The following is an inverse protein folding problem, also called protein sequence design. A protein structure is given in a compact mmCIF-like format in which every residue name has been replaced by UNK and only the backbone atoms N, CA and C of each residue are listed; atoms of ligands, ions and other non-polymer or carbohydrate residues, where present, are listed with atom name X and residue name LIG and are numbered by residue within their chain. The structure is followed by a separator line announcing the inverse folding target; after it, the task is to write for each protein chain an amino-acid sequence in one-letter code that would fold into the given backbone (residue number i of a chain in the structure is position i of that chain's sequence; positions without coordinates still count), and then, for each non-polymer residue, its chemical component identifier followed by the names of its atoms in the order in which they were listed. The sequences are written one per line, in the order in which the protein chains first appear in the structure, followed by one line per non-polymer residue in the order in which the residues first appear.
data_IF_476581772414
#
_entry.id   IF_476581772414
#
_cell.length_a   1.000
_cell.length_b   1.000
_cell.length_c   1.000
_cell.angle_alpha   90.00
_cell.angle_beta   90.00
_cell.angle_gamma   90.00
#
_symmetry.space_group_name_H-M   'P 1'
#
loop_
_entity.id
_entity.type
_entity.pdbx_description
1 polymer ?
#
# COMPACT_ATOMS: atom_id res chain seq x y z
N UNK A 1 43.39 -31.69 -29.23
CA UNK A 1 41.62 -31.37 -29.06
C UNK A 1 41.54 -31.21 -27.48
N UNK A 2 40.42 -30.67 -27.62
CA UNK A 2 40.43 -29.58 -26.12
C UNK A 2 39.50 -31.04 -24.85
N UNK A 3 39.64 -31.73 -23.99
CA UNK A 3 39.05 -32.60 -23.11
C UNK A 3 38.13 -32.04 -22.43
N UNK A 4 36.78 -33.34 -22.99
CA UNK A 4 35.06 -32.96 -22.53
C UNK A 4 35.17 -31.94 -20.82
N UNK A 5 36.34 -32.78 -20.14
CA UNK A 5 36.61 -32.53 -18.94
C UNK A 5 37.05 -31.06 -18.39
N UNK A 6 37.18 -30.07 -19.47
CA UNK A 6 37.15 -28.61 -18.90
C UNK A 6 35.58 -27.78 -19.42
N UNK A 7 34.99 -28.79 -20.14
CA UNK A 7 33.43 -28.35 -20.68
C UNK A 7 32.36 -28.73 -19.76
N UNK A 8 33.02 -29.73 -18.61
CA UNK A 8 31.90 -29.79 -17.24
C UNK A 8 32.22 -28.93 -17.03
N UNK A 9 33.53 -28.54 -16.07
CA UNK A 9 33.70 -27.74 -14.86
C UNK A 9 33.51 -26.44 -15.78
N UNK A 10 33.54 -25.65 -16.44
CA UNK A 10 32.86 -24.37 -17.09
C UNK A 10 31.37 -25.10 -16.88
N UNK A 11 30.69 -25.60 -17.48
CA UNK A 11 29.35 -25.85 -16.97
C UNK A 11 28.81 -25.50 -15.48
N UNK A 12 29.24 -26.53 -14.48
CA UNK A 12 29.04 -26.47 -12.97
C UNK A 12 29.29 -25.22 -12.62
N UNK A 13 30.50 -24.33 -12.78
CA UNK A 13 30.70 -22.60 -12.13
C UNK A 13 29.56 -22.26 -13.11
N UNK A 14 29.04 -22.02 -14.34
CA UNK A 14 28.30 -21.56 -14.55
C UNK A 14 26.80 -21.28 -13.77
N UNK A 15 26.37 -22.73 -13.45
CA UNK A 15 25.51 -23.53 -13.06
C UNK A 15 25.60 -22.70 -11.23
N UNK A 16 26.89 -22.67 -10.76
CA UNK A 16 26.72 -22.00 -9.37
C UNK A 16 26.66 -20.47 -9.60
N UNK A 17 26.65 -20.08 -10.58
CA UNK A 17 26.54 -18.74 -10.48
C UNK A 17 25.41 -17.76 -11.41
N UNK A 18 24.58 -18.98 -11.76
CA UNK A 18 23.28 -18.48 -12.07
C UNK A 18 22.46 -18.57 -10.73
N UNK A 19 22.56 -20.16 -10.18
CA UNK A 19 21.94 -20.05 -8.84
C UNK A 19 22.67 -19.02 -7.35
N UNK A 20 23.36 -18.41 -7.35
CA UNK A 20 24.26 -17.31 -6.78
C UNK A 20 23.14 -16.01 -7.29
N UNK A 21 23.21 -16.21 -8.54
CA UNK A 21 22.47 -14.69 -9.22
C UNK A 21 20.84 -14.80 -8.91
N UNK A 22 20.68 -15.96 -8.59
CA UNK A 22 19.01 -16.10 -8.16
C UNK A 22 18.84 -15.67 -6.81
N UNK A 23 19.57 -15.94 -6.03
CA UNK A 23 19.70 -15.69 -4.38
C UNK A 23 20.13 -14.10 -4.38
N UNK A 24 21.08 -13.37 -5.26
CA UNK A 24 21.56 -12.50 -5.04
C UNK A 24 21.06 -10.97 -5.91
N UNK A 25 19.84 -11.19 -6.77
CA UNK A 25 18.94 -10.24 -6.69
C UNK A 25 18.96 -9.60 -5.48
N UNK A 26 19.87 -8.39 -5.46
CA UNK A 26 20.57 -7.88 -3.88
C UNK A 26 18.72 -7.12 -3.34
N UNK A 27 18.42 -7.66 -2.16
CA UNK A 27 17.27 -7.53 -1.50
C UNK A 27 16.84 -6.22 -1.40
N UNK A 28 15.89 -5.45 -2.25
CA UNK A 28 15.67 -4.07 -2.39
C UNK A 28 16.11 -3.38 -0.84
N UNK A 29 16.77 -2.66 -0.75
CA UNK A 29 17.27 -2.67 1.08
C UNK A 29 15.83 -1.57 1.24
N UNK A 30 15.10 -2.14 1.42
CA UNK A 30 13.45 -1.46 2.05
C UNK A 30 13.27 -1.26 3.41
N UNK A 31 12.88 0.04 3.88
CA UNK A 31 12.35 0.59 4.79
C UNK A 31 11.88 -0.19 6.19
N UNK A 32 10.90 -1.25 5.59
CA UNK A 32 11.08 -2.46 6.03
C UNK A 32 10.30 -3.51 5.57
N UNK A 33 9.98 -4.93 5.88
CA UNK A 33 9.91 -5.81 5.29
C UNK A 33 8.43 -6.35 4.79
N UNK A 34 7.51 -5.49 5.18
CA UNK A 34 6.57 -5.05 4.63
C UNK A 34 6.29 -4.78 3.22
N UNK A 35 7.36 -4.03 2.70
CA UNK A 35 7.71 -3.39 1.53
C UNK A 35 8.50 -4.06 0.78
N UNK A 36 8.19 -5.39 1.18
CA UNK A 36 9.53 -6.42 0.07
C UNK A 36 8.35 -7.22 -0.80
N UNK A 37 6.51 -6.83 -0.39
CA UNK A 37 6.06 -7.37 -1.54
C UNK A 37 5.68 -6.32 -2.55
N UNK A 38 6.07 -6.39 -3.28
CA UNK A 38 5.95 -5.02 -4.42
C UNK A 38 4.50 -4.82 -4.55
N UNK A 39 3.75 -5.51 -4.35
CA UNK A 39 2.53 -5.14 -4.61
C UNK A 39 1.80 -4.10 -3.11
N UNK A 40 2.78 -3.97 -2.04
CA UNK A 40 2.31 -3.35 -1.12
C UNK A 40 3.34 -2.31 -0.99
N UNK A 41 4.75 -2.04 -1.80
CA UNK A 41 5.18 -1.01 -2.02
C UNK A 41 4.70 -0.12 -3.26
N UNK A 42 4.11 -0.86 -4.09
CA UNK A 42 3.73 0.68 -5.15
C UNK A 42 2.27 -0.44 -5.63
N UNK A 43 1.13 0.05 -4.89
CA UNK A 43 -0.13 -1.10 -4.69
C UNK A 43 -0.95 -0.41 -6.16
N UNK A 44 -0.75 0.93 -6.79
CA UNK A 44 -1.40 1.73 -7.46
C UNK A 44 -1.05 1.68 -8.83
N UNK A 45 0.45 1.38 -8.70
CA UNK A 45 1.54 1.87 -10.01
C UNK A 45 0.72 1.12 -11.75
N UNK A 46 -0.02 -0.18 -11.06
CA UNK A 46 -0.03 -0.77 -12.36
C UNK A 46 -1.95 -0.31 -12.95
N UNK A 47 -2.69 0.72 -11.66
CA UNK A 47 -4.07 1.30 -11.83
C UNK A 47 -4.23 2.67 -12.41
N UNK A 48 -5.07 2.59 -12.87
CA UNK A 48 -5.36 3.98 -13.67
C UNK A 48 -6.57 4.62 -12.98
N UNK A 49 -6.03 5.16 -11.77
CA UNK A 49 -7.06 6.06 -11.04
C UNK A 49 -7.24 7.08 -11.70
N UNK A 50 -8.22 7.56 -11.99
CA UNK A 50 -9.41 8.75 -12.84
C UNK A 50 -9.23 9.95 -11.95
N UNK A 51 -8.18 11.03 -11.14
CA UNK A 51 -8.39 11.50 -10.23
C UNK A 51 -9.07 13.25 -11.16
N UNK A 52 -9.35 13.47 -12.16
CA UNK A 52 -10.23 13.94 -12.76
C UNK A 52 -11.64 14.40 -12.08
N UNK A 53 -12.38 12.92 -12.21
CA UNK A 53 -13.56 13.20 -11.35
C UNK A 53 -13.48 13.18 -10.05
N UNK A 54 -12.68 13.46 -9.21
CA UNK A 54 -12.41 13.85 -7.96
C UNK A 54 -12.79 14.54 -7.02
N UNK A 55 -14.08 14.90 -6.73
CA UNK A 55 -14.34 16.33 -6.51
C UNK A 55 -14.76 15.95 -4.79
N UNK A 56 -14.19 16.38 -3.86
CA UNK A 56 -14.08 15.80 -2.53
C UNK A 56 -15.37 17.18 -1.63
N UNK A 57 -15.66 18.06 -2.14
CA UNK A 57 -17.06 19.01 -2.13
C UNK A 57 -18.08 18.25 -2.33
N UNK A 58 -18.31 17.37 -3.17
CA UNK A 58 -19.20 16.60 -3.85
C UNK A 58 -19.33 15.96 -2.73
N UNK A 59 -18.43 15.16 -2.73
CA UNK A 59 -18.47 13.76 -1.50
C UNK A 59 -18.85 14.56 0.03
N UNK A 60 -18.70 15.65 0.12
CA UNK A 60 -18.64 16.05 1.70
C UNK A 60 -20.33 16.21 2.00
N UNK A 61 -20.69 16.91 0.59
CA UNK A 61 -22.40 16.95 0.43
C UNK A 61 -22.99 15.93 0.42
N UNK A 62 -22.82 15.03 -1.03
CA UNK A 62 -23.50 13.91 -0.99
C UNK A 62 -23.23 12.27 -0.35
N UNK A 63 -22.25 12.38 0.21
CA UNK A 63 -21.23 10.91 -0.04
C UNK A 63 -20.61 10.84 -0.94
N UNK A 64 -19.98 9.66 -0.71
CA UNK A 64 -19.22 9.39 -1.86
C UNK A 64 -19.84 7.51 -2.48
N UNK A 65 -19.55 7.49 -4.13
CA UNK A 65 -20.24 5.51 -3.89
C UNK A 65 -18.79 4.82 -3.44
N UNK A 66 -19.44 3.77 -3.19
CA UNK A 66 -18.20 3.10 -2.50
C UNK A 66 -17.86 2.06 -4.12
N UNK A 67 -18.65 2.13 -5.47
CA UNK A 67 -18.23 1.63 -6.30
C UNK A 67 -16.67 1.99 -7.16
N UNK A 68 -16.80 4.08 -6.89
CA UNK A 68 -15.91 4.70 -7.08
C UNK A 68 -14.59 4.65 -6.89
N UNK A 69 -14.00 3.83 -5.37
CA UNK A 69 -12.91 2.99 -4.49
C UNK A 69 -12.86 1.51 -4.94
N UNK A 70 -13.95 1.10 -5.69
CA UNK A 70 -13.30 -0.50 -5.73
C UNK A 70 -11.88 -0.98 -5.78
N UNK A 71 -10.51 -0.26 -6.22
CA UNK A 71 -9.35 -0.80 -6.75
C UNK A 71 -8.71 -0.27 -5.20
N UNK A 72 -9.58 0.45 -4.64
CA UNK A 72 -9.01 0.87 -3.07
C UNK A 72 -9.19 -0.70 -2.10
N UNK A 73 -10.57 -1.09 -2.74
CA UNK A 73 -10.76 -2.00 -1.85
C UNK A 73 -10.50 -3.52 -2.06
N UNK A 74 -10.41 -3.75 -3.10
CA UNK A 74 -9.60 -4.98 -3.62
C UNK A 74 -7.95 -4.97 -3.07
N UNK A 75 -7.45 -4.18 -3.10
CA UNK A 75 -6.14 -3.47 -3.04
C UNK A 75 -6.05 -3.91 -1.67
N UNK A 76 -6.94 -3.28 -0.60
CA UNK A 76 -6.93 -2.95 0.87
C UNK A 76 -7.30 -5.07 0.72
N UNK A 77 -7.86 -5.58 0.38
CA UNK A 77 -8.32 -6.71 0.96
C UNK A 77 -7.16 -7.73 0.44
N UNK A 78 -6.78 -7.59 -0.86
CA UNK A 78 -5.68 -8.51 -0.63
C UNK A 78 -4.14 -8.08 0.18
N UNK A 79 -4.35 -6.45 0.46
CA UNK A 79 -2.95 -7.07 1.15
C UNK A 79 -3.53 -7.04 2.93
N UNK A 80 -4.85 -7.14 3.66
CA UNK A 80 -4.99 -7.84 4.46
C UNK A 80 -4.40 -9.10 4.33
N UNK A 81 -4.93 -10.32 3.66
CA UNK A 81 -4.86 -11.38 3.50
C UNK A 81 -3.10 -11.56 3.70
N UNK A 82 -2.19 -10.48 3.21
CA UNK A 82 -0.46 -10.56 3.83
C UNK A 82 -0.60 -10.08 5.69
N UNK A 83 -1.52 -9.23 6.02
CA UNK A 83 -1.53 -8.50 7.29
C UNK A 83 -1.98 -7.36 7.53
N UNK A 84 -2.77 -7.05 8.51
CA UNK A 84 -3.49 -5.66 8.53
C UNK A 84 -2.47 -4.66 8.51
N UNK A 85 -1.28 -4.64 9.18
CA UNK A 85 0.33 -3.45 8.38
C UNK A 85 0.08 -3.95 7.32
N UNK A 86 0.17 -4.38 6.08
CA UNK A 86 0.11 -4.32 5.18
C UNK A 86 -1.09 -3.58 4.40
N UNK A 87 -2.25 -3.71 5.12
CA UNK A 87 -3.50 -3.11 4.38
C UNK A 87 -3.46 -1.84 4.99
N UNK A 88 -3.06 -1.69 5.93
CA UNK A 88 -2.83 -0.14 6.51
C UNK A 88 -2.00 0.57 5.50
N UNK A 89 -0.68 -0.14 5.03
CA UNK A 89 0.29 0.55 4.50
C UNK A 89 -0.44 0.77 2.98
N UNK A 90 -1.05 -0.07 2.47
CA UNK A 90 -2.17 0.27 1.03
C UNK A 90 -2.75 0.89 0.71
N UNK A 91 -3.70 1.24 2.56
CA UNK A 91 -4.79 2.57 2.35
C UNK A 91 -3.99 3.62 2.14
N UNK A 92 -3.01 4.22 3.11
CA UNK A 92 -2.45 4.94 3.27
C UNK A 92 -1.79 5.79 2.11
N UNK A 93 -1.39 4.92 1.32
CA UNK A 93 -0.60 5.05 -0.28
C UNK A 93 -1.70 5.42 -1.44
N UNK A 94 -3.18 5.34 -1.26
CA UNK A 94 -4.28 5.77 -1.79
C UNK A 94 -4.02 7.52 -2.55
N UNK A 95 -4.11 7.60 -3.78
CA UNK A 95 -3.36 8.85 -4.56
C UNK A 95 -4.77 9.68 -3.87
N UNK A 96 -6.10 9.32 -3.65
CA UNK A 96 -6.97 10.23 -3.52
C UNK A 96 -6.96 11.16 -2.15
N UNK A 97 -6.37 10.63 -1.13
CA UNK A 97 -6.16 10.65 0.18
C UNK A 97 -5.43 12.28 -0.07
N UNK A 98 -4.26 11.86 -0.69
CA UNK A 98 -3.02 13.55 -0.72
C UNK A 98 -3.69 14.43 -1.25
N UNK A 99 -5.04 14.60 -2.29
CA UNK A 99 -5.93 15.39 -2.88
C UNK A 99 -6.30 16.08 -1.63
N UNK A 100 -7.33 15.46 -0.66
CA UNK A 100 -8.47 15.42 0.01
C UNK A 100 -7.64 16.02 1.00
N UNK A 101 -6.19 15.85 1.86
CA UNK A 101 -5.53 16.08 2.82
C UNK A 101 -4.92 17.69 2.21
N UNK A 102 -4.73 17.71 0.98
CA UNK A 102 -3.97 19.13 0.41
C UNK A 102 -5.80 19.76 0.11
N UNK A 103 -6.48 19.73 0.18
CA UNK A 103 -7.87 20.53 -0.46
C UNK A 103 -8.23 20.60 1.20
N UNK A 104 -7.79 19.91 2.39
CA UNK A 104 -8.17 20.41 4.19
C UNK A 104 -7.54 21.51 4.44
N UNK A 105 -6.55 22.20 3.63
CA UNK A 105 -6.02 23.75 3.51
C UNK A 105 -7.00 24.83 3.53
N UNK A 106 -7.90 24.38 3.51
CA UNK A 106 -8.96 25.69 2.72
C UNK A 106 -9.78 26.44 4.34
N UNK A 107 -10.35 25.47 4.76
CA UNK A 107 -11.43 26.22 5.84
C UNK A 107 -11.21 25.01 7.34
N UNK A 108 -11.59 23.60 7.15
CA UNK A 108 -11.62 23.02 8.48
C UNK A 108 -10.47 21.62 9.38
N UNK A 109 -9.97 21.13 10.01
CA UNK A 109 -9.24 19.98 9.91
C UNK A 109 -9.55 19.08 10.16
N UNK A 110 -11.67 18.89 10.03
CA UNK A 110 -12.04 17.57 10.64
C UNK A 110 -12.51 16.65 9.04
N UNK A 111 -12.34 17.46 7.75
CA UNK A 111 -13.42 16.55 6.76
C UNK A 111 -12.26 15.21 6.21
N UNK A 112 -10.88 15.52 6.48
CA UNK A 112 -9.86 14.44 5.83
C UNK A 112 -10.14 13.11 6.76
N UNK A 113 -10.42 13.10 7.88
CA UNK A 113 -10.70 12.17 9.11
C UNK A 113 -12.08 10.93 8.91
N UNK A 114 -12.64 12.27 8.65
CA UNK A 114 -13.97 11.30 8.04
C UNK A 114 -14.21 10.91 7.36
N UNK A 115 -13.30 11.74 6.11
CA UNK A 115 -13.65 10.86 4.38
C UNK A 115 -12.89 9.09 4.51
N UNK A 116 -11.38 9.15 5.46
CA UNK A 116 -10.77 8.31 5.63
C UNK A 116 -11.47 7.08 6.67
N UNK A 117 -12.43 7.79 7.61
CA UNK A 117 -13.33 6.63 8.46
C UNK A 117 -14.49 6.10 7.58
N UNK A 118 -14.66 7.04 6.93
CA UNK A 118 -15.82 6.53 5.69
C UNK A 118 -15.25 5.17 4.75
N UNK A 119 -14.66 5.63 4.12
CA UNK A 119 -13.84 4.64 3.18
C UNK A 119 -13.52 3.53 4.49
N UNK A 120 -12.68 3.40 5.79
CA UNK A 120 -12.44 2.12 6.54
C UNK A 120 -13.80 1.45 7.00
N UNK A 121 -14.87 2.39 6.93
CA UNK A 121 -16.51 1.34 7.72
C UNK A 121 -16.86 0.84 6.59
N UNK A 122 -16.93 1.23 5.24
CA UNK A 122 -17.58 1.19 3.80
C UNK A 122 -16.74 -0.64 3.45
N UNK A 123 -15.11 -0.48 3.43
CA UNK A 123 -14.37 -1.23 3.65
C UNK A 123 -14.51 -2.97 4.44
N UNK A 124 -15.47 -2.89 5.35
CA UNK A 124 -15.69 -3.35 6.95
C UNK A 124 -17.16 -3.89 6.64
N UNK A 125 -17.96 -2.56 6.19
CA UNK A 125 -19.41 -3.63 5.36
C UNK A 125 -19.35 -4.25 3.81
N UNK A 126 -18.44 -3.60 3.51
CA UNK A 126 -18.23 -4.66 1.70
C UNK A 126 -17.73 -5.97 2.17
N UNK A 127 -16.77 -6.17 2.75
CA UNK A 127 -16.11 -7.73 3.71
C UNK A 127 -15.91 -8.32 4.36
N UNK A 128 -16.70 -7.78 5.35
CA UNK A 128 -16.92 -8.75 6.90
C UNK A 128 -18.66 -8.43 7.10
N UNK A 129 -19.41 -8.02 6.06
CA UNK A 129 -20.92 -7.51 6.44
C UNK A 129 -20.75 -7.33 8.05
N UNK A 130 -20.63 -6.03 8.57
CA UNK A 130 -20.13 -5.26 9.52
C UNK A 130 -21.05 -4.07 9.43
N UNK A 131 -21.78 -3.83 10.43
CA UNK A 131 -22.34 -2.68 10.71
C UNK A 131 -21.20 -1.18 11.00
N UNK A 132 -21.54 -0.18 10.95
CA UNK A 132 -20.92 0.76 11.34
C UNK A 132 -20.92 1.16 12.52
N UNK A 133 -21.39 0.54 13.60
CA UNK A 133 -20.58 0.86 14.71
C UNK A 133 -19.45 -0.28 14.93
N UNK A 134 -20.01 -1.67 14.58
CA UNK A 134 -18.50 -2.40 15.05
C UNK A 134 -17.66 -2.35 13.60
N UNK A 135 -17.48 -1.73 12.65
CA UNK A 135 -16.47 -1.07 11.95
C UNK A 135 -15.77 0.27 12.72
N UNK A 136 -16.31 0.81 13.83
CA UNK A 136 -15.86 2.18 14.14
C UNK A 136 -15.32 0.93 15.49
N UNK A 137 -15.62 0.42 16.04
CA UNK A 137 -15.16 -0.14 17.35
C UNK A 137 -13.86 -1.14 16.72
N UNK A 138 -13.66 -1.51 15.39
CA UNK A 138 -12.34 -1.94 15.25
C UNK A 138 -11.60 -0.83 14.69
N UNK A 139 -11.90 -0.12 13.67
CA UNK A 139 -11.25 1.40 13.77
C UNK A 139 -10.09 1.46 15.34
N UNK A 140 -11.46 2.00 16.47
CA UNK A 140 -10.80 2.18 17.16
C UNK A 140 -10.30 1.10 18.34
N UNK A 141 -9.94 0.21 17.47
CA UNK A 141 -8.91 -0.74 18.50
C UNK A 141 -7.68 -0.73 18.45
N UNK A 142 -7.16 -1.00 19.96
CA UNK A 142 -5.56 -0.92 19.48
C UNK A 142 -4.76 -1.27 19.03
N UNK A 143 -5.30 -2.73 18.34
CA UNK A 143 -4.54 -3.85 16.98
C UNK A 143 -4.63 -2.73 16.01
N UNK A 144 -5.61 -2.32 15.76
CA UNK A 144 -5.88 -1.26 14.49
C UNK A 144 -4.62 -0.30 14.01
N UNK A 145 -5.26 0.96 15.39
CA UNK A 145 -4.02 1.95 16.20
C UNK A 145 -2.68 2.06 16.01
N UNK A 146 -2.30 0.49 16.49
CA UNK A 146 -0.94 0.09 16.07
C UNK A 146 -0.16 -0.34 15.00
N UNK A 147 -1.17 -0.74 13.97
CA UNK A 147 -1.16 -1.04 12.62
C UNK A 147 -1.18 0.58 11.58
N UNK A 148 -1.85 0.79 12.02
CA UNK A 148 -1.90 2.75 11.30
C UNK A 148 -0.86 3.13 11.30
N UNK A 149 -0.76 3.55 12.71
CA UNK A 149 0.54 4.51 13.28
C UNK A 149 1.66 3.48 12.51
N UNK A 150 2.03 2.40 12.73
CA UNK A 150 3.36 2.03 12.25
C UNK A 150 3.65 1.97 10.63
N UNK A 151 1.85 2.08 9.83
CA UNK A 151 2.07 1.85 8.54
C UNK A 151 2.65 3.34 8.21
N UNK A 152 1.56 4.41 8.82
CA UNK A 152 2.54 5.76 8.49
C UNK A 152 3.78 6.05 8.79
N UNK A 153 4.32 5.54 9.88
CA UNK A 153 5.82 5.74 9.86
C UNK A 153 6.58 5.04 8.75
N UNK A 154 6.05 4.17 8.16
CA UNK A 154 6.59 3.28 7.17
C UNK A 154 7.04 4.03 6.18
N UNK A 155 5.71 4.58 5.70
CA UNK A 155 5.54 5.61 4.41
C UNK A 155 6.60 6.57 4.37
N UNK A 156 6.26 7.31 5.70
CA UNK A 156 7.13 8.84 5.98
C UNK A 156 8.78 8.66 5.83
N UNK A 157 9.50 7.13 6.14
CA UNK A 157 10.65 6.61 5.87
C UNK A 157 11.08 6.25 4.49
N UNK A 158 9.93 5.84 4.07
CA UNK A 158 10.07 5.64 2.78
C UNK A 158 9.97 7.09 2.10
N UNK A 159 9.11 7.87 2.37
CA UNK A 159 8.84 9.03 1.19
C UNK A 159 10.46 9.70 1.37
N UNK A 160 10.99 9.96 2.43
CA UNK A 160 12.38 10.34 2.89
C UNK A 160 13.50 9.86 1.75
N UNK A 161 13.77 8.47 1.96
CA UNK A 161 14.46 8.05 1.55
C UNK A 161 14.47 8.77 0.00
N UNK A 162 13.30 8.36 -0.58
CA UNK A 162 12.91 8.39 -1.99
C UNK A 162 12.92 9.87 -2.62
N UNK A 163 12.86 10.56 -1.33
CA UNK A 163 13.21 12.28 -1.86
C UNK A 163 14.81 12.27 -1.67
N UNK A 164 15.51 11.82 -0.90
CA UNK A 164 16.83 11.86 -0.87
C UNK A 164 17.63 11.39 -1.80
N UNK A 165 17.24 10.01 -2.38
CA UNK A 165 17.62 10.20 -3.75
C UNK A 165 17.46 10.66 -5.15
N UNK A 166 16.95 11.65 -5.15
CA UNK A 166 16.31 12.83 -6.30
C UNK A 166 17.51 13.83 -6.53
N UNK A 167 18.20 13.77 -5.65
CA UNK A 167 19.47 14.70 -5.16
C UNK A 167 20.56 14.18 -5.92
#
# INVERSE_FOLDING_TARGET
MASADKQQKRAQRAKAKAKQNRSGKGKQNVVHPVLNHAFVDEPFDDVAIDLSTFDFKDIEENGFDPADFDDLFEAMKKAEGISLLAMCVVFLQYPVLELVIAEEDEEDEEPATDFMMGLLITYRGIFYDEDEDTAVEWIGSETFQKAYGEASQILERKNARDGSRRF
#
